data_IF_934864769278
#
_entry.id   IF_934864769278
#
_cell.length_a   1.000
_cell.length_b   1.000
_cell.length_c   1.000
_cell.angle_alpha   90.00
_cell.angle_beta   90.00
_cell.angle_gamma   90.00
#
_symmetry.space_group_name_H-M   'P 1'
#
loop_
_entity.id
_entity.type
_entity.pdbx_description
1 polymer ?
#
# COMPACT_ATOMS: atom_id res chain seq x y z
N UNK A 1 -45.53 -0.22 -45.08
CA UNK A 1 -46.29 0.30 -43.68
C UNK A 1 -46.77 -0.82 -42.48
N UNK A 2 -45.60 -0.96 -42.09
CA UNK A 2 -46.28 -2.13 -40.51
C UNK A 2 -47.68 -1.91 -40.59
N UNK A 3 -48.36 -3.08 -40.19
CA UNK A 3 -49.80 -2.68 -39.89
C UNK A 3 -49.48 -2.21 -38.41
N UNK A 4 -50.77 -1.93 -37.98
CA UNK A 4 -50.82 -1.15 -36.60
C UNK A 4 -50.66 -2.79 -35.42
N UNK A 5 -51.25 -4.35 -36.06
CA UNK A 5 -51.07 -5.23 -35.31
C UNK A 5 -49.72 -5.83 -35.20
N UNK A 6 -48.94 -5.95 -36.63
CA UNK A 6 -47.93 -6.08 -35.99
C UNK A 6 -46.97 -5.31 -34.96
N UNK A 7 -47.12 -3.85 -35.15
CA UNK A 7 -46.08 -3.12 -34.04
C UNK A 7 -46.35 -3.69 -32.46
N UNK A 8 -48.23 -3.83 -32.81
CA UNK A 8 -48.34 -4.35 -30.80
C UNK A 8 -48.25 -5.69 -30.45
N UNK A 9 -48.01 -6.77 -31.76
CA UNK A 9 -47.27 -8.04 -31.07
C UNK A 9 -45.85 -7.68 -30.92
N UNK A 10 -44.80 -7.21 -31.45
CA UNK A 10 -43.72 -6.52 -31.51
C UNK A 10 -42.81 -6.36 -30.23
N UNK A 11 -44.17 -5.19 -29.45
CA UNK A 11 -44.14 -4.33 -28.33
C UNK A 11 -44.81 -5.52 -27.19
N UNK A 12 -45.09 -6.07 -27.85
CA UNK A 12 -45.33 -7.22 -26.17
C UNK A 12 -44.83 -8.35 -25.98
N UNK A 13 -44.14 -8.76 -27.60
CA UNK A 13 -43.02 -9.67 -27.50
C UNK A 13 -41.99 -9.00 -26.93
N UNK A 14 -41.40 -7.67 -26.89
CA UNK A 14 -40.25 -7.27 -26.30
C UNK A 14 -40.85 -6.94 -24.54
N UNK A 15 -41.75 -6.48 -24.28
CA UNK A 15 -42.18 -6.70 -22.47
C UNK A 15 -42.02 -8.20 -22.62
N UNK A 16 -42.42 -8.99 -23.07
CA UNK A 16 -42.56 -10.43 -22.46
C UNK A 16 -40.63 -11.03 -22.42
N UNK A 17 -39.88 -10.69 -22.99
CA UNK A 17 -38.13 -11.04 -23.53
C UNK A 17 -37.78 -9.54 -22.08
N UNK A 18 -37.82 -9.01 -22.02
CA UNK A 18 -37.76 -7.97 -20.64
C UNK A 18 -38.49 -9.24 -19.53
N UNK A 19 -39.42 -8.83 -19.47
CA UNK A 19 -40.08 -9.64 -18.19
C UNK A 19 -39.44 -11.19 -17.90
N UNK A 20 -39.33 -11.89 -19.15
CA UNK A 20 -38.45 -13.60 -18.74
C UNK A 20 -36.58 -13.16 -18.62
N UNK A 21 -36.12 -12.31 -18.99
CA UNK A 21 -34.62 -11.55 -18.75
C UNK A 21 -34.47 -11.37 -16.71
N UNK A 22 -35.34 -10.77 -16.83
CA UNK A 22 -35.39 -10.30 -15.09
C UNK A 22 -35.98 -11.15 -14.04
N UNK A 23 -36.79 -12.27 -14.81
CA UNK A 23 -37.09 -13.16 -14.16
C UNK A 23 -36.19 -14.01 -13.58
N UNK A 24 -35.57 -13.95 -14.50
CA UNK A 24 -33.91 -15.20 -14.67
C UNK A 24 -33.11 -14.45 -13.94
N UNK A 25 -32.99 -13.12 -13.76
CA UNK A 25 -31.75 -12.57 -13.02
C UNK A 25 -32.47 -12.37 -11.26
N UNK A 26 -33.78 -12.32 -11.58
CA UNK A 26 -34.21 -12.76 -9.68
C UNK A 26 -34.20 -14.35 -9.40
N UNK A 27 -34.19 -15.34 -10.15
CA UNK A 27 -34.04 -16.45 -9.48
C UNK A 27 -32.26 -16.42 -9.59
N UNK A 28 -31.33 -16.36 -10.34
CA UNK A 28 -30.07 -16.37 -10.13
C UNK A 28 -29.60 -15.76 -8.69
N UNK A 29 -30.14 -14.19 -8.35
CA UNK A 29 -29.85 -13.77 -7.44
C UNK A 29 -30.52 -14.77 -5.74
N UNK A 30 -32.09 -15.28 -6.28
CA UNK A 30 -32.17 -16.13 -4.89
C UNK A 30 -31.51 -17.07 -5.14
N UNK A 31 -30.50 -17.81 -5.72
CA UNK A 31 -30.28 -19.12 -5.63
C UNK A 31 -29.10 -18.79 -5.10
N UNK A 32 -27.79 -17.22 -5.33
CA UNK A 32 -26.87 -16.59 -4.45
C UNK A 32 -27.11 -16.29 -3.96
N UNK A 33 -28.58 -16.00 -2.90
CA UNK A 33 -29.04 -15.80 -1.79
C UNK A 33 -29.22 -16.55 -0.96
N UNK A 34 -29.43 -18.12 -1.25
CA UNK A 34 -29.78 -18.77 -0.40
C UNK A 34 -28.17 -20.35 -0.03
N UNK A 35 -27.68 -19.84 -1.37
CA UNK A 35 -26.04 -19.72 -1.07
C UNK A 35 -25.49 -19.71 0.10
N UNK A 36 -25.47 -18.59 -0.04
CA UNK A 36 -24.99 -17.23 1.43
C UNK A 36 -25.42 -17.81 2.95
N UNK A 37 -27.12 -17.69 2.80
CA UNK A 37 -27.75 -18.05 4.09
C UNK A 37 -26.90 -19.53 4.38
N UNK A 38 -27.21 -20.44 3.45
CA UNK A 38 -26.72 -21.45 4.02
C UNK A 38 -24.77 -21.84 4.86
N UNK A 39 -23.60 -20.82 3.78
CA UNK A 39 -22.47 -20.28 4.60
C UNK A 39 -23.17 -19.65 6.27
N UNK A 40 -23.61 -18.78 5.88
CA UNK A 40 -24.08 -18.05 7.16
C UNK A 40 -24.49 -19.23 8.32
N UNK A 41 -25.12 -20.25 8.60
CA UNK A 41 -25.43 -20.97 9.49
C UNK A 41 -24.96 -22.12 9.23
N UNK A 42 -23.59 -22.34 8.96
CA UNK A 42 -22.96 -23.13 8.67
C UNK A 42 -21.77 -22.54 9.47
N UNK A 43 -21.42 -20.98 9.47
CA UNK A 43 -20.32 -20.47 10.27
C UNK A 43 -20.57 -20.50 11.55
N UNK A 44 -22.19 -19.99 12.01
CA UNK A 44 -22.71 -20.35 13.05
C UNK A 44 -22.53 -21.18 14.00
N UNK A 45 -22.88 -22.55 13.57
CA UNK A 45 -22.81 -24.07 14.15
C UNK A 45 -21.23 -23.87 14.17
N UNK A 46 -20.32 -23.78 13.37
CA UNK A 46 -18.61 -23.89 13.89
C UNK A 46 -18.68 -22.88 14.53
N UNK A 47 -18.81 -22.28 14.77
CA UNK A 47 -18.82 -21.08 15.66
C UNK A 47 -18.97 -22.04 17.72
N UNK A 48 -20.13 -22.46 17.48
CA UNK A 48 -20.91 -22.96 18.16
C UNK A 48 -19.99 -23.83 18.66
N UNK A 49 -19.58 -24.70 18.25
CA UNK A 49 -18.59 -26.05 18.49
C UNK A 49 -17.57 -25.32 18.89
N UNK A 50 -16.91 -24.27 18.43
CA UNK A 50 -15.90 -23.90 18.71
C UNK A 50 -15.53 -23.40 20.32
N UNK A 51 -16.74 -22.66 20.63
CA UNK A 51 -17.25 -22.00 22.51
C UNK A 51 -17.45 -23.46 22.97
N UNK A 52 -18.01 -24.23 22.63
CA UNK A 52 -18.23 -25.70 23.30
C UNK A 52 -17.17 -26.28 24.03
N UNK A 53 -15.87 -26.00 23.03
CA UNK A 53 -14.59 -26.48 22.56
C UNK A 53 -13.91 -25.95 23.98
N UNK A 54 -13.73 -24.45 24.05
CA UNK A 54 -13.33 -23.57 24.86
C UNK A 54 -13.63 -23.27 25.91
N UNK A 55 -15.48 -23.45 26.78
CA UNK A 55 -15.74 -24.30 27.56
C UNK A 55 -15.69 -25.45 28.38
N UNK A 56 -15.25 -26.49 27.40
CA UNK A 56 -14.39 -27.64 27.82
C UNK A 56 -13.11 -27.67 28.46
N UNK A 57 -12.18 -26.84 27.70
CA UNK A 57 -10.63 -26.25 28.02
C UNK A 57 -10.78 -25.66 29.59
N UNK A 58 -11.94 -24.69 29.52
CA UNK A 58 -12.05 -23.73 30.93
C UNK A 58 -12.27 -24.85 32.02
N UNK A 59 -13.28 -25.79 31.62
CA UNK A 59 -13.43 -27.15 33.10
C UNK A 59 -12.60 -27.58 33.33
N UNK A 60 -11.58 -27.56 32.19
CA UNK A 60 -10.21 -28.74 32.44
C UNK A 60 -9.28 -28.06 33.38
N UNK A 61 -9.19 -26.77 33.00
CA UNK A 61 -8.00 -25.87 33.44
C UNK A 61 -8.49 -25.54 35.01
N UNK A 62 -9.99 -25.38 35.73
CA UNK A 62 -10.85 -25.43 36.77
C UNK A 62 -10.41 -26.60 37.10
N UNK A 63 -10.65 -27.84 36.88
CA UNK A 63 -10.60 -29.07 37.71
C UNK A 63 -8.93 -29.26 37.90
N UNK A 64 -7.97 -28.97 36.79
CA UNK A 64 -6.69 -29.06 37.33
C UNK A 64 -6.50 -27.76 38.67
N UNK A 65 -7.04 -27.01 38.34
CA UNK A 65 -6.23 -25.88 39.69
C UNK A 65 -7.25 -26.03 40.88
N UNK A 66 -8.61 -26.93 41.02
CA UNK A 66 -8.90 -27.75 41.99
C UNK A 66 -8.35 -28.67 42.88
N UNK A 67 -7.42 -29.79 41.89
CA UNK A 67 -6.79 -30.66 41.99
C UNK A 67 -5.54 -30.19 42.64
N UNK A 68 -4.83 -29.09 42.32
CA UNK A 68 -3.63 -28.38 42.61
C UNK A 68 -3.81 -27.74 44.14
N UNK A 69 -5.24 -27.50 44.42
CA UNK A 69 -5.35 -26.94 46.05
C UNK A 69 -5.51 -28.41 46.83
N UNK A 70 -5.48 -28.93 46.51
CA UNK A 70 -5.38 -30.62 47.45
C UNK A 70 -4.07 -30.80 48.06
N UNK A 71 -3.59 -30.50 49.06
CA UNK A 71 -2.55 -30.28 49.44
C UNK A 71 -2.16 -31.84 49.63
N UNK A 72 -3.11 -33.10 49.68
CA UNK A 72 -2.79 -34.36 49.61
C UNK A 72 -1.86 -35.16 48.05
N UNK A 73 -2.15 -34.36 47.18
CA UNK A 73 -2.16 -34.72 46.05
C UNK A 73 -0.38 -33.82 45.76
N UNK A 74 -0.02 -32.73 45.68
CA UNK A 74 0.91 -31.79 45.45
C UNK A 74 1.31 -30.56 46.79
N UNK A 75 2.10 -31.51 47.20
CA UNK A 75 2.51 -30.91 49.15
C UNK A 75 3.46 -29.81 48.17
N UNK A 76 4.67 -29.62 47.26
CA UNK A 76 5.27 -29.16 47.14
C UNK A 76 5.05 -27.57 46.22
N UNK A 77 5.11 -26.31 45.97
CA UNK A 77 5.21 -25.40 45.21
C UNK A 77 5.33 -25.45 44.01
N UNK A 78 6.42 -26.29 43.47
CA UNK A 78 7.08 -27.33 42.38
C UNK A 78 6.65 -28.32 41.79
N UNK A 79 5.40 -28.68 42.16
CA UNK A 79 4.65 -30.04 41.21
C UNK A 79 4.58 -30.31 40.16
N UNK A 80 5.54 -30.78 39.24
CA UNK A 80 5.47 -30.61 37.98
C UNK A 80 4.39 -31.60 37.66
N UNK A 81 3.43 -31.88 37.76
CA UNK A 81 2.50 -32.78 37.40
C UNK A 81 1.57 -32.48 36.18
N UNK A 82 1.64 -31.10 36.37
CA UNK A 82 0.43 -30.70 35.22
C UNK A 82 1.29 -29.45 34.46
N UNK A 83 2.45 -29.32 34.44
CA UNK A 83 3.15 -28.01 34.02
C UNK A 83 2.70 -27.69 32.49
N UNK A 84 3.02 -29.36 31.92
CA UNK A 84 2.61 -29.47 30.25
C UNK A 84 1.27 -28.72 29.97
N UNK A 85 0.40 -29.42 30.86
CA UNK A 85 -0.87 -28.94 30.78
C UNK A 85 -1.14 -27.31 30.71
N UNK A 86 -0.46 -26.62 31.34
CA UNK A 86 -0.71 -25.35 31.79
C UNK A 86 -0.08 -24.12 30.34
N UNK A 87 0.79 -24.65 29.82
CA UNK A 87 1.37 -23.85 28.78
C UNK A 87 1.11 -24.33 27.67
N UNK A 88 -0.07 -25.65 27.80
CA UNK A 88 -0.69 -25.52 26.02
C UNK A 88 -2.47 -25.37 26.54
N UNK A 89 -2.56 -24.79 27.18
CA UNK A 89 -4.19 -23.89 27.61
C UNK A 89 -3.89 -22.91 27.23
N UNK A 90 -3.22 -22.43 27.57
CA UNK A 90 -3.03 -20.44 26.86
C UNK A 90 -2.92 -20.22 25.26
N UNK A 91 -2.03 -21.55 24.70
CA UNK A 91 -1.75 -21.63 23.51
C UNK A 91 -3.17 -22.05 22.74
N UNK A 92 -4.23 -23.28 22.84
CA UNK A 92 -5.09 -23.59 22.82
C UNK A 92 -5.86 -22.59 22.86
N UNK A 93 -6.43 -21.95 23.83
CA UNK A 93 -7.44 -20.93 23.87
C UNK A 93 -7.32 -19.76 22.79
N UNK A 94 -6.21 -18.97 23.13
CA UNK A 94 -5.60 -18.15 21.84
C UNK A 94 -5.76 -18.72 20.42
N UNK A 95 -5.42 -19.56 20.07
CA UNK A 95 -5.80 -20.10 18.62
C UNK A 95 -7.39 -20.41 18.23
N UNK A 96 -8.18 -20.98 19.69
CA UNK A 96 -9.62 -21.21 19.01
C UNK A 96 -10.44 -19.81 19.11
N UNK A 97 -9.84 -18.49 19.92
CA UNK A 97 -10.26 -17.12 20.10
C UNK A 97 -10.31 -16.64 18.33
N UNK A 98 -8.96 -16.37 17.81
CA UNK A 98 -8.52 -16.30 17.05
C UNK A 98 -9.24 -16.40 15.61
N UNK A 99 -9.48 -18.28 15.49
CA UNK A 99 -10.44 -18.78 14.97
C UNK A 99 -11.88 -18.34 14.82
N UNK A 100 -12.81 -18.24 16.29
CA UNK A 100 -13.72 -17.00 16.48
C UNK A 100 -13.68 -16.13 15.56
N UNK A 101 -12.83 -15.20 15.13
CA UNK A 101 -12.90 -13.87 15.15
C UNK A 101 -12.79 -13.96 13.55
N UNK A 102 -11.57 -14.93 12.87
CA UNK A 102 -11.77 -14.91 11.78
C UNK A 102 -13.24 -15.74 11.03
N UNK A 103 -14.07 -16.42 11.75
CA UNK A 103 -15.08 -16.60 11.54
C UNK A 103 -16.25 -16.00 11.41
N UNK A 104 -16.18 -14.96 12.39
CA UNK A 104 -17.26 -13.65 12.75
C UNK A 104 -16.57 -12.65 11.25
N UNK A 105 -15.59 -12.34 10.60
CA UNK A 105 -15.09 -12.17 9.65
C UNK A 105 -15.78 -11.80 8.51
N UNK A 106 -15.97 -12.74 8.48
CA UNK A 106 -16.23 -13.48 7.00
C UNK A 106 -17.56 -13.88 7.55
N UNK A 107 -18.26 -14.03 8.51
CA UNK A 107 -19.98 -14.59 8.56
C UNK A 107 -20.94 -12.73 7.67
N UNK A 108 -19.89 -11.83 8.78
CA UNK A 108 -20.40 -10.50 8.35
C UNK A 108 -20.41 -9.75 7.20
N UNK A 109 -19.01 -10.49 6.32
CA UNK A 109 -19.36 -10.13 5.23
C UNK A 109 -20.36 -10.98 4.39
N UNK A 110 -20.70 -12.15 4.39
CA UNK A 110 -21.64 -13.05 4.32
C UNK A 110 -23.20 -11.99 4.04
N UNK A 111 -23.35 -11.66 5.90
CA UNK A 111 -24.69 -11.32 5.96
C UNK A 111 -24.76 -9.70 5.42
N UNK A 112 -23.67 -8.97 5.09
CA UNK A 112 -24.00 -8.10 4.64
C UNK A 112 -24.40 -8.30 2.58
N UNK A 113 -23.52 -9.00 2.47
CA UNK A 113 -24.04 -9.30 1.18
C UNK A 113 -25.41 -10.15 0.71
N UNK A 114 -25.94 -11.08 1.59
CA UNK A 114 -26.98 -11.67 1.67
C UNK A 114 -27.78 -10.22 1.75
N UNK A 115 -27.80 -9.31 2.15
CA UNK A 115 -28.77 -8.07 2.84
C UNK A 115 -28.65 -7.36 1.51
N UNK A 116 -27.62 -6.88 0.62
CA UNK A 116 -27.42 -6.07 -0.49
C UNK A 116 -28.36 -6.88 -1.54
N UNK A 117 -27.93 -7.90 -1.61
CA UNK A 117 -28.66 -9.05 -2.56
C UNK A 117 -30.42 -9.36 -2.35
N UNK A 118 -30.56 -9.45 -1.02
CA UNK A 118 -31.98 -8.84 -1.18
C UNK A 118 -32.75 -7.86 -1.23
N UNK A 119 -32.13 -6.47 -1.30
CA UNK A 119 -32.17 -5.26 -1.50
C UNK A 119 -32.85 -5.01 -2.93
N UNK A 120 -31.51 -5.65 -4.08
CA UNK A 120 -31.55 -5.57 -5.53
C UNK A 120 -32.57 -7.22 -5.68
N UNK A 121 -32.85 -7.72 -5.23
CA UNK A 121 -34.10 -8.66 -5.50
C UNK A 121 -35.44 -7.83 -5.40
N UNK A 122 -35.49 -7.35 -3.79
CA UNK A 122 -36.79 -6.47 -4.10
C UNK A 122 -37.41 -5.34 -4.91
N UNK A 123 -35.70 -4.98 -5.65
CA UNK A 123 -35.38 -3.83 -6.45
C UNK A 123 -36.44 -4.17 -7.96
N UNK A 124 -35.89 -5.44 -8.15
CA UNK A 124 -36.27 -6.47 -9.26
C UNK A 124 -37.52 -6.73 -9.38
N UNK A 125 -38.16 -7.33 -8.74
CA UNK A 125 -39.40 -7.45 -8.44
C UNK A 125 -40.63 -6.29 -8.63
N UNK A 126 -39.65 -4.96 -8.11
CA UNK A 126 -40.73 -3.97 -8.43
C UNK A 126 -40.83 -3.84 -9.76
N UNK A 127 -39.96 -3.63 -10.54
CA UNK A 127 -39.50 -3.51 -11.82
C UNK A 127 -40.52 -4.61 -12.67
N UNK A 128 -40.37 -5.97 -12.39
CA UNK A 128 -41.33 -7.00 -13.39
C UNK A 128 -42.65 -6.78 -12.84
N UNK A 129 -43.28 -6.12 -11.86
CA UNK A 129 -44.50 -5.66 -11.57
C UNK A 129 -45.07 -4.83 -12.21
N UNK A 130 -43.94 -3.68 -12.67
CA UNK A 130 -44.30 -2.61 -13.53
C UNK A 130 -44.57 -3.05 -15.23
N UNK A 131 -43.67 -3.78 -15.13
CA UNK A 131 -43.27 -4.27 -16.56
C UNK A 131 -44.50 -4.91 -17.18
N UNK A 132 -45.08 -6.19 -15.46
CA UNK A 132 -46.55 -6.70 -16.42
C UNK A 132 -47.38 -6.16 -16.73
N UNK A 133 -47.61 -4.91 -15.94
CA UNK A 133 -48.63 -3.85 -15.56
C UNK A 133 -49.05 -3.48 -16.87
N UNK A 134 -47.52 -2.70 -17.61
CA UNK A 134 -47.51 -1.98 -18.84
C UNK A 134 -47.62 -2.98 -20.07
N UNK A 135 -47.58 -4.36 -19.74
CA UNK A 135 -47.60 -4.92 -20.82
C UNK A 135 -48.92 -5.64 -20.94
N UNK A 136 -50.16 -5.22 -19.76
CA UNK A 136 -51.35 -5.45 -19.56
C UNK A 136 -52.03 -4.29 -20.41
N UNK A 137 -51.56 -2.89 -19.87
CA UNK A 137 -51.81 -2.28 -20.10
C UNK A 137 -51.89 -1.47 -21.91
N UNK A 138 -50.33 -2.27 -22.54
CA UNK A 138 -50.56 -2.15 -24.04
C UNK A 138 -50.97 -3.27 -24.56
N UNK A 139 -51.67 -4.50 -24.11
CA UNK A 139 -52.47 -5.20 -24.21
C UNK A 139 -54.12 -5.07 -24.71
N UNK A 140 -54.31 -4.51 -23.73
CA UNK A 140 -55.81 -3.39 -23.50
C UNK A 140 -55.72 -2.48 -24.87
N UNK A 141 -55.01 -1.23 -24.79
CA UNK A 141 -54.80 -0.11 -25.42
C UNK A 141 -54.54 -0.27 -27.14
N UNK A 142 -55.13 -0.22 -28.07
CA UNK A 142 -54.54 -0.12 -29.04
C UNK A 142 -54.45 1.14 -29.72
N UNK A 143 -53.70 1.96 -29.53
CA UNK A 143 -53.32 3.48 -30.31
C UNK A 143 -52.07 4.41 -30.32
N UNK A 144 -51.92 4.93 -30.96
CA UNK A 144 -50.60 5.68 -31.70
C UNK A 144 -50.66 6.84 -30.44
N UNK A 145 -51.57 6.46 -29.52
CA UNK A 145 -51.57 7.91 -28.07
C UNK A 145 -50.67 6.98 -27.12
N UNK A 146 -50.56 5.87 -26.95
CA UNK A 146 -49.50 5.30 -25.96
C UNK A 146 -48.06 5.41 -26.41
N UNK A 147 -47.84 5.70 -27.87
CA UNK A 147 -46.41 5.57 -28.24
C UNK A 147 -46.25 7.21 -28.25
N UNK A 148 -46.89 8.05 -27.81
CA UNK A 148 -46.51 9.79 -27.42
C UNK A 148 -46.29 9.56 -26.37
N UNK A 149 -47.32 8.80 -25.24
CA UNK A 149 -47.40 9.16 -23.84
C UNK A 149 -45.38 8.28 -23.68
N UNK A 150 -45.22 7.05 -24.12
CA UNK A 150 -44.05 6.58 -24.09
C UNK A 150 -42.89 7.26 -24.44
N UNK A 151 -43.26 8.05 -25.69
CA UNK A 151 -41.98 8.88 -26.05
C UNK A 151 -41.91 9.97 -24.92
N UNK A 152 -42.97 10.23 -24.46
CA UNK A 152 -42.71 11.86 -23.38
C UNK A 152 -42.38 11.12 -22.30
N UNK A 153 -42.50 9.46 -21.56
CA UNK A 153 -42.26 9.27 -20.75
C UNK A 153 -40.45 9.18 -20.62
N UNK A 154 -40.15 8.61 -21.64
CA UNK A 154 -38.73 8.11 -22.12
C UNK A 154 -37.93 9.22 -21.91
N UNK A 155 -38.25 10.53 -23.01
CA UNK A 155 -37.43 11.80 -22.71
C UNK A 155 -37.83 12.82 -21.79
N UNK A 156 -38.84 12.47 -20.35
CA UNK A 156 -38.27 12.68 -18.98
C UNK A 156 -37.36 12.43 -18.66
N UNK A 157 -37.71 10.80 -18.55
CA UNK A 157 -36.69 10.21 -18.08
C UNK A 157 -35.14 10.14 -18.19
N UNK A 158 -35.02 10.71 -19.73
CA UNK A 158 -33.81 10.72 -19.83
C UNK A 158 -33.26 12.17 -19.63
N UNK A 159 -34.26 12.97 -19.26
CA UNK A 159 -34.23 14.19 -18.98
C UNK A 159 -33.73 14.48 -17.33
N UNK A 160 -34.19 13.60 -16.69
CA UNK A 160 -34.09 13.34 -15.08
C UNK A 160 -32.52 12.31 -15.04
N UNK A 161 -32.28 11.84 -15.78
CA UNK A 161 -31.22 10.88 -15.72
C UNK A 161 -29.98 11.64 -16.11
N UNK A 162 -30.00 12.95 -17.17
CA UNK A 162 -29.09 14.04 -17.44
C UNK A 162 -28.87 14.52 -16.44
N UNK A 163 -29.99 15.15 -15.23
CA UNK A 163 -29.95 15.97 -14.25
C UNK A 163 -28.98 14.91 -12.95
N UNK A 164 -29.19 13.68 -12.88
CA UNK A 164 -28.82 12.72 -11.94
C UNK A 164 -27.07 12.70 -12.39
N UNK A 165 -27.20 12.64 -13.17
CA UNK A 165 -25.37 12.31 -13.80
C UNK A 165 -24.44 14.16 -13.89
N UNK A 166 -25.04 14.99 -14.03
CA UNK A 166 -24.71 16.15 -13.65
C UNK A 166 -24.53 16.61 -12.37
N UNK A 167 -25.54 16.27 -11.12
CA UNK A 167 -25.35 16.04 -9.91
C UNK A 167 -24.10 15.17 -9.18
N UNK A 168 -24.00 14.28 -10.12
CA UNK A 168 -23.06 13.38 -9.48
C UNK A 168 -21.58 13.77 -9.89
N UNK A 169 -21.41 14.61 -11.41
CA UNK A 169 -20.16 14.98 -11.59
C UNK A 169 -19.82 15.84 -10.59
N UNK A 170 -20.53 16.94 -10.01
CA UNK A 170 -20.77 17.86 -9.08
C UNK A 170 -19.85 17.41 -7.63
N UNK A 171 -20.67 16.03 -7.11
CA UNK A 171 -20.04 15.22 -6.38
C UNK A 171 -18.80 14.72 -6.14
N UNK A 172 -18.37 14.04 -7.58
CA UNK A 172 -16.61 14.00 -7.84
C UNK A 172 -16.27 15.48 -7.17
N UNK A 173 -16.12 16.10 -8.24
CA UNK A 173 -15.50 17.52 -8.01
C UNK A 173 -15.56 18.16 -6.65
N UNK A 174 -16.14 17.89 -5.64
CA UNK A 174 -16.61 18.27 -4.79
C UNK A 174 -15.37 17.35 -3.62
N UNK A 175 -15.62 16.05 -3.72
CA UNK A 175 -14.37 14.79 -3.56
C UNK A 175 -13.20 15.07 -3.77
N UNK A 176 -12.95 15.83 -5.39
CA UNK A 176 -11.47 16.08 -5.05
C UNK A 176 -10.86 16.95 -4.36
N UNK A 177 -11.83 17.85 -4.45
CA UNK A 177 -11.45 19.26 -3.38
C UNK A 177 -11.38 19.01 -2.58
N UNK A 178 -12.22 17.92 -1.79
CA UNK A 178 -12.57 17.53 -0.46
C UNK A 178 -10.85 16.97 -0.09
N UNK A 179 -10.43 15.99 -0.86
CA UNK A 179 -8.92 15.38 -0.94
C UNK A 179 -7.92 16.47 -0.66
N UNK A 180 -7.83 17.17 -1.94
CA UNK A 180 -7.19 18.43 -1.72
C UNK A 180 -6.82 18.90 -0.81
N UNK A 181 -8.09 19.75 0.00
CA UNK A 181 -8.02 20.41 1.20
C UNK A 181 -7.38 19.51 2.09
N UNK A 182 -7.84 18.39 2.12
CA UNK A 182 -7.17 17.25 3.55
C UNK A 182 -5.81 16.87 3.50
N UNK A 183 -5.35 16.88 2.04
CA UNK A 183 -3.72 16.58 1.76
C UNK A 183 -2.93 18.18 1.97
N UNK A 184 -3.63 19.24 2.18
CA UNK A 184 -2.70 20.35 2.51
C UNK A 184 -3.39 20.86 4.04
N UNK A 185 -4.19 20.59 4.90
CA UNK A 185 -4.28 20.49 6.32
C UNK A 185 -3.39 19.43 6.66
N UNK A 186 -3.31 18.38 6.20
CA UNK A 186 -1.88 17.16 6.72
C UNK A 186 -0.45 18.16 6.69
N UNK A 187 -0.19 18.48 5.62
CA UNK A 187 1.05 19.08 5.32
C UNK A 187 1.13 20.31 5.56
N UNK A 188 0.07 21.69 6.26
CA UNK A 188 0.03 22.06 6.87
C UNK A 188 0.30 21.96 8.81
N UNK A 189 -0.23 20.71 9.37
CA UNK A 189 -0.21 20.01 10.23
C UNK A 189 0.98 19.50 10.83
N UNK A 190 1.51 19.26 10.26
CA UNK A 190 3.10 18.91 9.59
C UNK A 190 4.16 19.47 9.93
N UNK A 191 3.64 20.93 9.36
CA UNK A 191 4.58 22.05 9.30
C UNK A 191 4.84 22.51 10.64
N UNK A 192 3.65 23.08 11.14
CA UNK A 192 2.89 23.56 12.51
C UNK A 192 3.67 22.23 13.17
N UNK A 193 3.35 20.93 13.37
CA UNK A 193 4.38 19.65 14.47
C UNK A 193 5.82 20.12 14.38
N UNK A 194 6.49 20.53 13.01
CA UNK A 194 8.03 20.71 13.01
C UNK A 194 8.37 21.80 13.36
N UNK A 195 7.68 22.56 13.72
CA UNK A 195 8.16 24.05 14.76
C UNK A 195 7.70 23.61 16.19
N UNK A 196 6.92 22.34 16.18
CA UNK A 196 7.30 22.16 18.17
C UNK A 196 8.24 21.54 18.53
N UNK A 197 8.25 21.51 20.24
CA UNK A 197 9.41 20.92 20.78
C UNK A 197 9.84 19.45 20.62
N UNK A 198 9.01 18.67 19.80
CA UNK A 198 8.97 17.16 20.10
C UNK A 198 9.34 16.76 18.00
N UNK A 199 10.08 17.63 17.99
CA UNK A 199 10.71 17.45 16.58
C UNK A 199 11.38 15.85 15.88
N UNK A 200 11.72 14.89 17.12
CA UNK A 200 11.96 13.59 17.01
C UNK A 200 10.79 12.58 16.76
N UNK A 201 9.51 12.96 17.12
CA UNK A 201 8.51 11.75 16.81
C UNK A 201 7.59 11.96 15.90
N UNK A 202 8.07 13.15 14.78
CA UNK A 202 6.95 13.10 13.89
C UNK A 202 7.22 12.09 13.00
N UNK A 203 5.87 11.25 12.19
CA UNK A 203 5.93 10.38 11.26
C UNK A 203 6.92 10.48 9.98
N UNK A 204 7.12 12.11 9.50
CA UNK A 204 7.94 12.16 8.57
C UNK A 204 9.33 11.75 8.32
N UNK A 205 10.09 12.22 9.90
CA UNK A 205 11.19 12.10 10.29
C UNK A 205 11.41 10.42 10.66
N UNK A 206 10.90 9.95 11.36
CA UNK A 206 10.53 8.59 11.43
C UNK A 206 10.41 7.69 9.96
N UNK A 207 9.79 7.99 9.36
CA UNK A 207 10.02 7.56 8.16
C UNK A 207 11.16 7.52 6.85
N UNK A 208 11.69 8.72 7.34
CA UNK A 208 13.29 9.68 6.80
C UNK A 208 14.42 8.71 7.04
N UNK A 209 14.29 8.63 8.63
CA UNK A 209 15.09 7.45 9.54
C UNK A 209 15.25 6.13 8.92
N UNK A 210 14.22 5.46 8.25
CA UNK A 210 13.70 4.33 7.76
C UNK A 210 14.65 3.89 6.33
N UNK A 211 14.07 5.07 5.68
CA UNK A 211 14.37 5.57 4.13
C UNK A 211 15.88 5.20 4.28
N UNK A 212 16.40 6.20 4.92
CA UNK A 212 18.21 5.86 4.80
C UNK A 212 18.54 5.18 5.15
N UNK A 213 17.72 4.45 6.36
CA UNK A 213 18.41 2.93 6.51
C UNK A 213 18.72 2.24 5.90
N UNK A 214 17.60 2.07 4.69
CA UNK A 214 17.01 0.86 3.73
C UNK A 214 18.07 1.21 2.84
N UNK A 215 17.94 2.43 2.52
CA UNK A 215 18.78 3.03 1.03
C UNK A 215 20.35 2.64 1.80
N UNK A 216 21.08 3.12 2.45
CA UNK A 216 22.37 2.96 3.07
C UNK A 216 22.65 1.35 3.08
N UNK A 217 21.94 0.42 3.48
CA UNK A 217 22.68 -0.99 3.20
C UNK A 217 22.21 -1.38 1.77
N UNK A 218 21.50 -1.15 0.93
CA UNK A 218 21.37 -1.23 -0.23
C UNK A 218 23.07 -0.51 -1.26
N UNK A 219 23.29 0.39 -0.35
CA UNK A 219 24.72 1.16 -1.38
C UNK A 219 25.48 0.68 -0.76
N UNK A 220 26.03 -0.37 0.92
CA UNK A 220 27.01 -0.68 1.18
C UNK A 220 26.83 -2.11 1.11
N UNK A 221 25.91 -2.73 -0.07
CA UNK A 221 25.62 -3.97 -0.56
C UNK A 221 26.42 -3.82 -2.05
N UNK A 222 26.09 -2.80 -3.24
CA UNK A 222 27.44 -1.63 -4.01
C UNK A 222 28.71 -1.91 -4.17
N UNK A 223 28.84 -1.33 -2.39
CA UNK A 223 30.28 -1.50 -1.99
C UNK A 223 31.03 -3.03 -1.35
N UNK A 224 30.23 -3.72 -1.79
CA UNK A 224 30.68 -5.03 -1.25
C UNK A 224 31.19 -4.76 0.09
N UNK A 225 30.59 -4.53 1.01
CA UNK A 225 30.97 -4.49 2.51
C UNK A 225 30.45 -5.26 3.32
N UNK A 226 31.19 -6.68 3.44
CA UNK A 226 30.36 -7.81 4.21
C UNK A 226 30.77 -7.78 5.36
N UNK A 227 31.83 -7.22 6.25
CA UNK A 227 31.94 -6.85 7.49
C UNK A 227 31.24 -5.46 8.26
N UNK A 228 30.21 -5.08 7.55
CA UNK A 228 29.66 -4.11 7.69
C UNK A 228 27.97 -4.57 8.20
N UNK A 229 27.36 -4.75 9.63
CA UNK A 229 25.70 -5.00 9.71
C UNK A 229 25.06 -4.08 8.81
N UNK A 230 24.19 -4.70 8.42
CA UNK A 230 22.93 -4.44 7.55
C UNK A 230 21.66 -4.10 8.48
N UNK A 231 22.08 -3.95 9.29
CA UNK A 231 20.79 -3.62 10.43
C UNK A 231 20.94 -2.34 10.80
N UNK A 232 20.95 -1.23 10.25
CA UNK A 232 20.81 0.17 9.95
C UNK A 232 19.85 0.99 10.71
N UNK A 233 20.69 1.74 11.91
CA UNK A 233 19.12 2.36 12.88
C UNK A 233 20.22 3.75 12.87
N UNK A 234 19.19 4.88 12.54
CA UNK A 234 19.32 6.34 12.57
C UNK A 234 19.17 6.99 13.59
N UNK A 235 20.15 7.22 14.39
CA UNK A 235 20.21 8.63 15.73
C UNK A 235 18.69 9.64 15.56
N UNK A 236 19.09 10.12 16.85
CA UNK A 236 18.65 11.58 16.88
C UNK A 236 19.66 11.93 16.14
N UNK A 237 20.89 12.37 15.78
CA UNK A 237 21.73 13.53 15.47
C UNK A 237 22.20 13.11 14.15
N UNK A 238 21.13 12.24 13.43
CA UNK A 238 21.33 11.49 12.10
C UNK A 238 22.63 10.34 11.67
N UNK A 239 23.17 10.31 12.64
CA UNK A 239 24.34 9.32 12.52
C UNK A 239 23.72 7.74 13.02
N UNK A 240 24.33 6.81 11.57
CA UNK A 240 23.89 5.48 11.31
C UNK A 240 24.73 4.84 12.38
N UNK A 241 24.37 3.92 12.95
CA UNK A 241 24.46 2.52 14.30
C UNK A 241 24.57 1.64 13.58
N UNK A 242 25.66 1.00 13.19
CA UNK A 242 25.34 -0.86 12.37
C UNK A 242 25.67 -1.49 13.00
N UNK A 243 24.50 -2.36 13.09
CA UNK A 243 24.15 -3.31 14.30
C UNK A 243 23.92 -2.47 15.57
N UNK A 244 25.27 -3.22 16.88
CA UNK A 244 25.54 -2.83 17.90
C UNK A 244 26.99 -1.41 17.53
N UNK A 245 27.35 -0.82 16.80
CA UNK A 245 28.51 -0.47 16.24
C UNK A 245 28.26 1.33 16.19
N UNK A 246 28.98 2.26 16.47
CA UNK A 246 29.10 3.64 15.85
C UNK A 246 30.27 4.15 14.82
N UNK A 247 29.55 4.95 14.17
CA UNK A 247 30.73 5.26 12.76
C UNK A 247 31.84 5.52 13.37
N UNK A 248 32.40 5.92 14.65
CA UNK A 248 33.07 6.36 15.39
C UNK A 248 34.45 5.77 15.14
N UNK A 249 33.79 4.25 15.81
CA UNK A 249 34.22 3.24 16.43
C UNK A 249 34.95 2.27 15.12
N UNK A 250 34.66 2.22 13.99
CA UNK A 250 35.00 1.90 12.62
C UNK A 250 35.85 2.33 12.15
N UNK A 251 36.92 1.36 11.13
CA UNK A 251 38.42 1.97 10.81
C UNK A 251 38.59 1.44 9.95
N UNK A 252 39.48 2.49 9.25
CA UNK A 252 39.78 2.04 7.89
C UNK A 252 38.91 1.92 6.62
N UNK A 253 39.01 0.87 5.94
CA UNK A 253 38.44 0.36 4.36
C UNK A 253 36.71 0.37 4.85
N UNK A 254 36.53 0.17 6.22
CA UNK A 254 34.87 -0.25 6.46
C UNK A 254 34.26 1.64 6.74
N UNK A 255 35.20 2.51 7.43
CA UNK A 255 34.39 3.05 7.66
C UNK A 255 34.55 4.33 6.53
N UNK A 256 35.32 4.17 5.32
CA UNK A 256 35.45 4.92 3.80
C UNK A 256 34.18 4.83 3.15
N UNK A 257 33.39 3.01 3.47
CA UNK A 257 32.37 2.38 2.89
C UNK A 257 31.20 2.75 3.29
N UNK A 258 31.04 2.68 4.71
CA UNK A 258 29.81 3.33 5.57
C UNK A 258 29.76 4.86 4.67
N UNK A 259 30.51 6.06 4.93
CA UNK A 259 30.57 7.06 4.52
C UNK A 259 29.94 7.61 3.29
N UNK A 260 30.63 6.78 2.71
CA UNK A 260 30.19 6.83 0.82
C UNK A 260 28.95 6.27 0.81
N UNK A 261 28.42 4.98 1.27
CA UNK A 261 26.80 4.48 1.67
C UNK A 261 25.82 5.36 1.83
N UNK A 262 26.40 6.09 3.18
CA UNK A 262 25.64 7.15 3.62
C UNK A 262 25.14 8.09 3.07
N UNK A 263 26.20 9.36 2.46
CA UNK A 263 26.16 10.48 1.54
C UNK A 263 25.10 10.06 -0.06
N UNK A 264 25.67 8.74 -0.59
CA UNK A 264 24.79 8.16 -1.77
C UNK A 264 23.03 8.01 -1.37
N UNK A 265 23.09 7.34 -0.01
CA UNK A 265 21.82 7.09 0.56
C UNK A 265 20.88 8.48 0.49
N UNK A 266 21.40 9.14 1.30
CA UNK A 266 21.02 10.96 1.55
C UNK A 266 20.76 11.35 0.07
N UNK A 267 21.67 11.24 -0.59
CA UNK A 267 21.44 12.58 -2.38
C UNK A 267 20.17 11.52 -3.25
N UNK A 268 20.50 9.77 -3.11
CA UNK A 268 18.93 9.22 -3.24
C UNK A 268 17.41 9.85 -3.21
N UNK A 269 18.20 9.88 -2.05
CA UNK A 269 16.76 10.03 -1.18
C UNK A 269 15.73 11.67 -1.73
N UNK A 270 17.16 12.50 -1.71
CA UNK A 270 17.36 13.72 -2.17
C UNK A 270 16.31 14.46 -3.06
N UNK A 271 17.24 13.29 -4.42
CA UNK A 271 17.08 12.82 -5.72
C UNK A 271 15.47 12.69 -5.91
N UNK A 272 15.06 11.94 -5.47
CA UNK A 272 13.75 11.45 -5.56
C UNK A 272 12.62 12.10 -5.72
N UNK A 273 12.26 13.22 -4.65
CA UNK A 273 11.51 14.09 -4.73
C UNK A 273 11.71 14.92 -5.87
N UNK A 274 10.94 15.49 -6.87
CA UNK A 274 10.61 16.16 -7.35
C UNK A 274 11.19 17.81 -7.27
N UNK A 275 10.36 18.26 -5.95
CA UNK A 275 10.44 19.28 -5.32
C UNK A 275 11.68 19.81 -4.53
N UNK A 276 12.44 18.80 -4.65
CA UNK A 276 13.51 19.02 -3.48
C UNK A 276 14.91 19.92 -4.72
N UNK A 277 15.10 20.58 -3.97
CA UNK A 277 16.65 21.79 -4.34
C UNK A 277 17.92 20.83 -4.37
N UNK A 278 17.76 20.10 -4.05
CA UNK A 278 19.19 19.31 -3.74
C UNK A 278 19.61 18.20 -5.24
N UNK A 279 20.24 18.82 -6.37
CA UNK A 279 19.95 18.21 -7.47
C UNK A 279 21.53 17.95 -7.65
N UNK A 280 22.81 18.55 -6.79
CA UNK A 280 23.89 18.54 -7.20
C UNK A 280 24.71 17.62 -5.89
N UNK A 281 25.58 16.73 -6.26
CA UNK A 281 26.74 15.76 -5.43
C UNK A 281 27.92 16.85 -5.57
N UNK A 282 28.56 16.91 -4.66
CA UNK A 282 30.42 17.09 -4.73
C UNK A 282 31.31 16.91 -3.71
N UNK A 283 31.90 16.13 -4.28
CA UNK A 283 33.09 15.65 -3.07
C UNK A 283 34.82 15.06 -3.47
N UNK A 284 35.42 15.12 -2.46
CA UNK A 284 36.39 14.57 -2.89
C UNK A 284 36.21 12.81 -2.43
N UNK A 285 36.56 12.06 -3.59
CA UNK A 285 36.73 10.29 -3.16
C UNK A 285 37.65 10.13 -1.85
N UNK A 286 37.20 9.73 -0.93
CA UNK A 286 37.70 9.56 0.28
C UNK A 286 38.55 8.00 0.00
N UNK A 287 39.76 8.43 0.44
CA UNK A 287 40.56 7.46 1.02
C UNK A 287 40.78 6.11 -0.18
N UNK A 288 40.57 6.70 -1.50
CA UNK A 288 40.76 5.37 -2.65
C UNK A 288 41.71 4.38 -2.34
N UNK A 289 42.93 4.44 -1.88
CA UNK A 289 43.86 3.49 -1.38
C UNK A 289 43.46 2.07 -0.33
N UNK A 290 42.03 2.82 0.18
CA UNK A 290 41.59 1.40 1.48
C UNK A 290 39.88 1.00 0.23
N UNK A 291 39.47 1.15 -0.53
CA UNK A 291 38.73 0.52 -1.27
C UNK A 291 39.27 0.48 -2.73
N UNK A 292 38.89 -1.29 -3.49
CA UNK A 292 38.88 -1.62 -4.78
C UNK A 292 38.32 -0.65 -5.82
N UNK A 293 39.11 -0.60 -6.37
CA UNK A 293 39.03 -0.08 -7.87
C UNK A 293 37.50 -0.47 -8.58
N UNK A 294 37.32 -2.08 -7.87
CA UNK A 294 35.64 -2.38 -8.80
C UNK A 294 34.81 -2.15 -7.62
N UNK A 295 35.07 -1.98 -6.65
CA UNK A 295 33.97 -1.32 -6.22
C UNK A 295 33.60 0.04 -5.80
N UNK A 296 34.52 0.68 -6.31
CA UNK A 296 34.40 1.97 -6.52
C UNK A 296 33.48 2.38 -7.62
N UNK A 297 34.33 1.42 -9.09
CA UNK A 297 33.52 1.71 -10.25
C UNK A 297 31.86 1.04 -10.23
N UNK A 298 31.50 0.02 -9.30
CA UNK A 298 30.24 -0.37 -8.96
C UNK A 298 29.56 0.75 -8.51
N UNK A 299 29.71 1.88 -7.81
CA UNK A 299 29.42 2.85 -7.23
C UNK A 299 29.07 4.00 -7.46
N UNK A 300 30.35 3.94 -8.81
CA UNK A 300 29.79 5.83 -9.35
C UNK A 300 29.15 5.24 -10.36
N UNK A 301 29.19 3.89 -11.00
CA UNK A 301 28.08 3.34 -12.17
C UNK A 301 26.46 3.68 -11.29
N UNK A 302 26.36 3.29 -10.44
CA UNK A 302 25.38 3.20 -9.53
C UNK A 302 24.17 4.72 -9.35
N UNK A 303 25.65 5.51 -8.85
CA UNK A 303 25.60 6.81 -8.78
C UNK A 303 25.35 7.53 -10.17
N UNK A 304 25.50 7.16 -10.67
CA UNK A 304 25.21 7.86 -12.68
C UNK A 304 24.13 7.47 -12.91
N UNK A 305 23.02 6.11 -12.27
CA UNK A 305 22.04 5.97 -12.95
C UNK A 305 20.39 6.49 -12.24
N UNK A 306 21.06 6.82 -11.05
CA UNK A 306 20.25 7.73 -10.30
C UNK A 306 19.95 9.19 -10.42
N UNK A 307 22.07 9.63 -10.81
CA UNK A 307 21.85 10.73 -11.47
C UNK A 307 20.60 11.09 -12.63
N UNK A 308 21.12 10.10 -13.33
CA UNK A 308 20.26 10.24 -14.76
C UNK A 308 18.61 10.18 -14.25
N UNK A 309 18.08 9.03 -13.44
CA UNK A 309 16.64 9.06 -13.78
C UNK A 309 16.17 10.38 -12.72
N UNK A 310 16.24 11.10 -12.10
CA UNK A 310 16.57 12.44 -11.02
C UNK A 310 16.64 13.96 -11.57
N UNK A 311 17.19 13.62 -12.50
CA UNK A 311 17.47 14.88 -13.03
C UNK A 311 18.73 15.90 -12.47
N UNK A 312 20.04 14.93 -11.82
CA UNK A 312 21.12 15.20 -10.82
C UNK A 312 22.15 15.47 -11.69
N UNK A 313 23.03 15.71 -10.90
CA UNK A 313 24.49 15.86 -11.51
C UNK A 313 25.37 15.76 -10.26
N UNK A 314 26.36 15.03 -10.37
CA UNK A 314 27.18 14.34 -9.24
C UNK A 314 28.95 14.81 -10.01
N UNK A 315 29.65 16.09 -9.21
CA UNK A 315 31.07 16.00 -9.49
C UNK A 315 31.92 15.29 -8.52
N UNK A 316 33.05 14.82 -8.90
CA UNK A 316 34.28 13.99 -7.97
C UNK A 316 35.49 14.15 -8.45
N UNK A 317 36.09 14.39 -7.45
CA UNK A 317 37.48 14.18 -7.85
C UNK A 317 37.86 12.56 -7.48
N UNK A 318 39.26 12.30 -8.33
CA UNK A 318 39.71 11.22 -7.75
C UNK A 318 41.13 11.11 -8.10
N UNK A 319 41.94 10.20 -7.52
CA UNK A 319 43.79 9.78 -7.95
C UNK A 319 44.13 8.87 -8.71
N UNK A 320 43.35 8.47 -7.82
CA UNK A 320 43.74 6.32 -8.91
C UNK A 320 42.81 5.78 -9.50
N UNK A 321 41.54 5.77 -9.40
CA UNK A 321 40.63 5.60 -9.83
C UNK A 321 40.35 6.25 -11.20
N UNK A 322 39.81 5.83 -12.33
CA UNK A 322 39.38 6.12 -13.61
C UNK A 322 38.38 5.92 -14.15
N UNK A 323 37.19 6.68 -13.87
CA UNK A 323 35.73 6.55 -14.68
C UNK A 323 35.89 6.24 -16.08
N UNK A 324 34.77 5.41 -16.62
CA UNK A 324 34.48 5.33 -18.16
C UNK A 324 33.78 6.35 -18.34
N UNK A 325 34.08 7.50 -19.04
CA UNK A 325 33.70 8.22 -19.76
C UNK A 325 32.48 8.31 -20.69
N UNK A 326 31.46 8.61 -20.12
CA UNK A 326 30.26 8.49 -21.34
C UNK A 326 30.23 10.14 -22.54
N UNK A 327 30.59 10.15 -23.52
CA UNK A 327 31.07 11.24 -24.32
C UNK A 327 29.86 12.41 -24.44
N UNK A 328 28.11 11.36 -24.45
CA UNK A 328 27.15 12.39 -24.46
C UNK A 328 26.66 12.99 -23.25
N UNK A 329 27.31 12.43 -21.67
CA UNK A 329 26.56 12.61 -20.55
C UNK A 329 28.35 13.17 -19.64
N UNK A 330 28.49 12.74 -19.88
CA UNK A 330 30.15 13.19 -18.78
C UNK A 330 31.41 13.88 -19.22
N UNK A 331 31.72 14.53 -18.48
CA UNK A 331 32.84 15.53 -18.63
C UNK A 331 33.87 15.23 -17.77
N UNK A 332 35.24 15.02 -18.30
CA UNK A 332 36.54 14.78 -17.82
C UNK A 332 36.85 16.53 -17.53
N UNK A 333 37.67 16.85 -16.11
CA UNK A 333 38.43 18.34 -16.39
C UNK A 333 39.69 17.61 -15.58
N UNK A 334 40.93 17.81 -16.40
CA UNK A 334 41.82 17.92 -16.37
C UNK A 334 42.85 19.25 -16.36
N UNK A 335 43.70 18.92 -15.28
CA UNK A 335 44.25 20.66 -15.11
C UNK A 335 45.48 20.77 -16.24
N UNK A 336 45.05 21.88 -16.84
CA UNK A 336 45.50 22.43 -18.34
C UNK A 336 46.68 23.47 -18.21
N UNK A 337 46.89 23.91 -16.78
CA UNK A 337 47.74 25.32 -16.68
C UNK A 337 48.93 24.27 -16.01
N UNK A 338 49.68 25.72 -16.70
CA UNK A 338 51.43 24.94 -15.89
C UNK A 338 51.49 25.53 -14.57
N UNK A 339 52.41 24.46 -14.22
CA UNK A 339 52.51 24.49 -12.09
C UNK A 339 53.77 24.12 -12.13
N UNK A 340 54.20 24.25 -11.08
CA UNK A 340 55.92 24.64 -10.63
C UNK A 340 56.49 22.80 -10.65
N UNK A 341 55.15 22.08 -10.20
CA UNK A 341 55.58 20.40 -9.36
C UNK A 341 54.54 19.34 -10.11
N UNK A 342 53.30 20.24 -10.95
CA UNK A 342 52.28 18.99 -11.47
C UNK A 342 51.64 20.37 -12.20
N UNK A 343 50.82 19.87 -13.69
CA UNK A 343 49.76 20.68 -13.46
C UNK A 343 48.70 20.92 -13.15
N UNK A 344 48.26 22.21 -12.89
CA UNK A 344 46.99 22.91 -12.58
C UNK A 344 45.62 23.27 -13.08
N UNK A 345 44.85 23.07 -11.94
CA UNK A 345 43.39 23.22 -12.71
C UNK A 345 43.11 24.93 -12.59
N UNK A 346 43.80 25.65 -12.34
CA UNK A 346 43.61 26.82 -12.36
C UNK A 346 45.24 27.81 -12.63
N UNK A 347 44.75 28.31 -13.40
CA UNK A 347 46.27 29.23 -13.68
C UNK A 347 46.18 30.18 -14.91
N UNK A 348 46.91 31.06 -15.37
CA UNK A 348 47.07 32.33 -16.11
C UNK A 348 46.98 31.67 -17.41
N UNK A 349 46.13 32.42 -18.18
CA UNK A 349 46.08 31.86 -19.87
C UNK A 349 47.22 31.89 -20.76
N UNK A 350 47.93 32.94 -20.23
CA UNK A 350 49.25 32.75 -20.97
C UNK A 350 49.77 31.24 -20.64
N UNK A 351 49.81 30.75 -19.84
CA UNK A 351 50.52 29.26 -19.32
C UNK A 351 49.67 28.48 -19.63
N UNK A 352 48.85 28.44 -20.83
CA UNK A 352 47.87 26.96 -20.69
C UNK A 352 48.76 25.70 -21.45
N UNK A 353 49.12 24.93 -21.10
CA UNK A 353 49.53 23.56 -21.74
C UNK A 353 48.18 23.48 -22.94
N UNK A 354 49.03 22.66 -24.00
CA UNK A 354 47.52 22.14 -24.98
C UNK A 354 47.17 21.13 -24.57
#
# INVERSE_FOLDING_TARGET
MKSTKDIKSETINSFDHLITEMRRQHRDMTTQQLALEAKIKSSAQIRQEIESEIETLDLNEEARRAFMSFSEICTTPSCGMFLVSADSYGKSLLYLRDQIKDLDTVSIANIQQAEAIATQKSWVERQISDLSEKRGLAEREAGIEMFIEAISEIASEIFELELEKTKLRKYQAQEQSHLELQNRRNKTLTEQESLGPEREQSLEVVRFKRNLAEKMADWLNTLNSKNISRDIRIDSDLKPVLGTEKIGIIKGSSKARTVLAFHAALFEICTSDPSSPFRTLIFDTPRQQEIHSEDLDAYFKRLKLIATQNDAQIVFSTTSYRFEIDPDLDAEWLPRFGGFEQPMYLGDFQNLMD
#
